data_IF_642103445603
#
_entry.id   IF_642103445603
#
_cell.length_a   1.000
_cell.length_b   1.000
_cell.length_c   1.000
_cell.angle_alpha   90.00
_cell.angle_beta   90.00
_cell.angle_gamma   90.00
#
_symmetry.space_group_name_H-M   'P 1'
#
loop_
_entity.id
_entity.type
_entity.pdbx_description
1 polymer ?
#
# COMPACT_ATOMS: atom_id res chain seq x y z
N UNK A 1 -14.57 -17.07 -42.01
CA UNK A 1 -16.59 -17.16 -42.13
C UNK A 1 -16.78 -15.88 -41.68
N UNK A 2 -17.70 -15.28 -42.38
CA UNK A 2 -18.34 -14.21 -42.61
C UNK A 2 -18.01 -12.91 -41.60
N UNK A 3 -17.54 -12.17 -41.42
CA UNK A 3 -18.63 -10.79 -41.87
C UNK A 3 -19.20 -9.72 -40.56
N UNK A 4 -18.40 -9.04 -40.37
CA UNK A 4 -18.86 -7.56 -40.54
C UNK A 4 -19.82 -7.18 -40.16
N UNK A 5 -20.26 -5.98 -39.15
CA UNK A 5 -20.69 -4.51 -39.54
C UNK A 5 -20.62 -3.58 -38.79
N UNK A 6 -19.96 -2.36 -39.83
CA UNK A 6 -19.56 -0.93 -39.15
C UNK A 6 -20.83 -0.31 -39.40
N UNK A 7 -21.02 0.53 -38.42
CA UNK A 7 -22.28 2.13 -39.17
C UNK A 7 -21.62 3.17 -38.05
N UNK A 8 -21.11 4.24 -39.68
CA UNK A 8 -21.39 6.13 -38.78
C UNK A 8 -23.00 6.55 -38.68
N UNK A 9 -22.95 7.35 -37.84
CA UNK A 9 -23.84 8.84 -38.53
C UNK A 9 -23.29 9.56 -37.31
N UNK A 10 -22.78 11.16 -38.01
CA UNK A 10 -22.72 12.18 -37.34
C UNK A 10 -24.07 13.23 -37.55
N UNK A 11 -24.08 13.64 -36.67
CA UNK A 11 -25.34 15.26 -36.75
C UNK A 11 -24.86 16.17 -35.68
N UNK A 12 -24.50 17.44 -36.18
CA UNK A 12 -24.48 18.46 -35.29
C UNK A 12 -25.76 19.10 -35.09
N UNK A 13 -25.87 19.56 -34.03
CA UNK A 13 -26.79 20.86 -33.81
C UNK A 13 -26.03 22.19 -32.79
N UNK A 14 -25.89 23.32 -33.64
CA UNK A 14 -25.87 24.48 -32.33
C UNK A 14 -27.08 25.04 -31.95
N UNK A 15 -26.90 25.98 -30.56
CA UNK A 15 -27.55 26.83 -30.51
C UNK A 15 -27.34 27.07 -29.20
N UNK A 16 -26.65 28.28 -28.32
CA UNK A 16 -26.41 29.58 -28.65
C UNK A 16 -27.28 30.38 -28.10
N UNK A 17 -26.90 31.18 -26.82
CA UNK A 17 -27.54 32.49 -26.93
C UNK A 17 -26.70 32.83 -25.19
N UNK A 18 -25.66 33.45 -25.03
CA UNK A 18 -26.00 35.32 -24.13
C UNK A 18 -26.29 35.32 -22.72
N UNK A 19 -25.17 36.10 -22.30
CA UNK A 19 -24.81 37.34 -22.70
C UNK A 19 -23.45 37.58 -21.62
N UNK A 20 -22.36 38.13 -22.19
CA UNK A 20 -22.02 38.98 -21.16
C UNK A 20 -22.07 40.03 -20.15
N UNK A 21 -21.10 40.23 -18.78
CA UNK A 21 -20.69 41.46 -18.48
C UNK A 21 -19.49 41.43 -17.77
N UNK A 22 -18.71 42.20 -17.64
CA UNK A 22 -16.97 42.67 -17.50
C UNK A 22 -17.39 42.63 -16.19
N UNK A 23 -15.95 42.50 -15.26
CA UNK A 23 -16.08 43.33 -13.91
C UNK A 23 -14.14 42.83 -13.38
N UNK A 24 -14.10 44.02 -13.30
CA UNK A 24 -12.17 44.15 -13.36
C UNK A 24 -11.69 43.15 -11.90
N UNK A 25 -10.54 43.09 -12.32
CA UNK A 25 -9.67 42.44 -11.33
C UNK A 25 -9.83 43.27 -9.41
N UNK A 26 -9.41 42.55 -8.97
CA UNK A 26 -8.31 42.31 -7.56
C UNK A 26 -7.86 41.12 -6.83
N UNK A 27 -6.77 41.49 -6.99
CA UNK A 27 -5.60 40.19 -5.70
C UNK A 27 -5.97 40.14 -4.44
N UNK A 28 -6.50 39.93 -3.57
CA UNK A 28 -5.90 39.16 -2.59
C UNK A 28 -6.39 38.05 -1.57
N UNK A 29 -4.94 37.73 -0.98
CA UNK A 29 -5.24 37.09 0.24
C UNK A 29 -5.80 35.68 0.42
N UNK A 30 -5.64 34.89 0.78
CA UNK A 30 -5.75 33.45 1.63
C UNK A 30 -6.80 32.88 1.90
N UNK A 31 -6.38 31.45 2.18
CA UNK A 31 -7.15 30.62 2.98
C UNK A 31 -8.34 29.22 2.14
N UNK A 32 -7.40 28.64 1.42
CA UNK A 32 -8.34 27.08 0.82
C UNK A 32 -9.30 26.53 2.53
N UNK A 33 -10.61 27.17 1.98
CA UNK A 33 -11.58 26.55 2.74
C UNK A 33 -11.26 25.15 2.46
N UNK A 34 -11.41 23.86 3.19
CA UNK A 34 -11.73 22.65 2.76
C UNK A 34 -12.46 22.37 3.77
N UNK A 35 -13.69 22.07 2.55
CA UNK A 35 -14.83 21.59 3.20
C UNK A 35 -14.80 20.23 4.22
N UNK A 36 -15.87 20.59 5.08
CA UNK A 36 -15.82 19.68 6.13
C UNK A 36 -16.18 18.46 5.47
N UNK A 37 -15.75 16.98 5.90
CA UNK A 37 -16.23 15.71 5.49
C UNK A 37 -17.46 15.45 6.17
N UNK A 38 -18.98 15.61 4.99
CA UNK A 38 -19.96 15.43 5.53
C UNK A 38 -20.26 13.83 5.70
N UNK A 39 -20.38 13.66 7.40
CA UNK A 39 -20.82 12.52 7.82
C UNK A 39 -22.47 11.69 7.87
N UNK A 40 -22.65 10.95 7.09
CA UNK A 40 -24.46 10.84 7.59
C UNK A 40 -24.63 9.62 7.97
N UNK A 41 -25.83 9.15 8.53
CA UNK A 41 -26.03 8.11 9.48
C UNK A 41 -25.88 6.50 8.70
N UNK A 42 -25.58 5.85 9.36
CA UNK A 42 -24.80 4.16 9.13
C UNK A 42 -26.30 3.00 10.33
N UNK A 43 -26.07 2.17 10.12
CA UNK A 43 -26.56 1.47 10.62
C UNK A 43 -25.66 1.09 11.51
N UNK A 44 -25.97 1.28 12.91
CA UNK A 44 -25.21 0.89 14.23
C UNK A 44 -24.11 2.28 14.79
N UNK A 45 -24.57 3.25 14.26
CA UNK A 45 -23.67 5.08 14.51
C UNK A 45 -22.28 4.69 14.17
N UNK A 46 -21.67 4.20 13.45
CA UNK A 46 -20.04 3.68 13.02
C UNK A 46 -20.21 5.05 11.63
N UNK A 47 -19.57 5.74 11.66
CA UNK A 47 -19.66 6.91 10.37
C UNK A 47 -18.32 5.60 9.39
N UNK A 48 -18.67 5.72 7.94
CA UNK A 48 -17.98 5.68 7.09
C UNK A 48 -17.28 6.67 6.45
N UNK A 49 -16.02 6.07 5.88
CA UNK A 49 -15.51 7.39 4.56
C UNK A 49 -16.69 7.20 3.82
N UNK A 50 -16.86 8.59 3.14
CA UNK A 50 -18.25 8.49 1.94
C UNK A 50 -17.30 8.66 0.73
N UNK A 51 -17.73 7.54 -0.10
CA UNK A 51 -17.09 7.81 -1.74
C UNK A 51 -17.61 9.33 -2.50
N UNK A 52 -16.41 9.42 -2.91
CA UNK A 52 -16.36 10.76 -3.54
C UNK A 52 -15.53 10.24 -5.29
N UNK A 53 -15.21 11.66 -5.78
CA UNK A 53 -14.89 11.31 -7.18
C UNK A 53 -13.52 11.29 -7.15
N UNK A 54 -12.82 10.23 -6.35
CA UNK A 54 -11.59 10.23 -6.70
C UNK A 54 -11.57 8.93 -7.45
N UNK A 55 -9.89 9.08 -7.97
CA UNK A 55 -9.74 8.09 -9.31
C UNK A 55 -9.36 6.90 -8.54
N UNK A 56 -10.16 5.63 -8.93
CA UNK A 56 -8.89 4.35 -8.67
C UNK A 56 -8.01 4.15 -9.88
N UNK A 57 -6.98 2.89 -9.64
CA UNK A 57 -5.72 2.66 -10.62
C UNK A 57 -6.15 2.03 -11.31
N UNK A 58 -5.98 1.96 -12.44
CA UNK A 58 -6.23 0.83 -13.54
C UNK A 58 -5.42 -0.32 -12.98
N UNK A 59 -5.32 -1.26 -13.73
CA UNK A 59 -4.12 -2.32 -14.00
C UNK A 59 -2.93 -2.14 -14.09
N UNK A 60 -2.58 -1.12 -15.25
CA UNK A 60 -1.02 -0.54 -15.25
C UNK A 60 -0.66 0.77 -13.93
N UNK A 61 0.23 -0.25 -13.60
CA UNK A 61 0.85 0.47 -12.63
C UNK A 61 1.76 1.53 -12.43
N UNK A 62 2.33 1.71 -14.10
CA UNK A 62 2.87 2.71 -14.25
C UNK A 62 2.47 4.28 -15.08
N UNK A 63 1.28 3.58 -15.45
CA UNK A 63 0.03 4.86 -15.45
C UNK A 63 0.08 5.43 -14.03
N UNK A 64 -0.60 4.20 -13.11
CA UNK A 64 -0.86 4.57 -12.02
C UNK A 64 0.43 5.90 -11.32
N UNK A 65 1.65 5.39 -11.32
CA UNK A 65 2.16 6.02 -10.67
C UNK A 65 2.76 7.73 -11.61
N UNK A 66 2.50 7.75 -12.85
CA UNK A 66 2.58 9.02 -13.39
C UNK A 66 1.36 9.61 -13.20
N UNK A 67 -0.06 9.35 -12.85
CA UNK A 67 -1.15 9.92 -12.11
C UNK A 67 -0.59 10.49 -10.77
N UNK A 68 0.18 10.22 -9.93
CA UNK A 68 0.08 10.49 -8.68
C UNK A 68 1.68 11.62 -8.91
N UNK A 69 2.47 11.20 -9.81
CA UNK A 69 3.19 12.10 -9.99
C UNK A 69 3.18 13.94 -10.12
N UNK A 70 1.92 13.70 -10.86
CA UNK A 70 1.35 15.15 -11.86
C UNK A 70 0.78 15.51 -10.32
N UNK A 71 0.57 14.35 -9.13
CA UNK A 71 -0.52 15.33 -7.67
C UNK A 71 0.98 15.51 -6.49
N UNK A 72 1.74 14.77 -6.17
CA UNK A 72 2.79 14.96 -5.55
C UNK A 72 3.67 16.09 -5.29
N UNK A 73 4.53 17.20 -4.30
CA UNK A 73 5.42 17.79 -4.67
C UNK A 73 6.50 16.93 -4.63
N UNK A 74 7.52 17.21 -5.81
CA UNK A 74 9.00 16.66 -6.11
C UNK A 74 9.70 16.64 -5.06
N UNK A 75 9.58 17.73 -4.14
CA UNK A 75 10.45 18.07 -2.60
C UNK A 75 9.97 16.84 -2.35
N UNK A 76 8.76 15.83 -1.67
CA UNK A 76 8.70 15.00 -0.92
C UNK A 76 10.08 13.84 -1.46
N UNK A 77 10.54 13.75 -2.79
CA UNK A 77 11.30 13.00 -2.92
C UNK A 77 13.04 13.47 -3.25
N UNK A 78 12.95 14.21 -1.86
CA UNK A 78 13.98 14.29 -1.35
C UNK A 78 14.97 13.77 -0.52
N UNK A 79 14.55 12.98 -0.22
CA UNK A 79 14.79 12.21 1.20
C UNK A 79 15.64 10.78 0.68
N UNK A 80 16.70 10.72 1.79
CA UNK A 80 17.01 8.72 1.43
C UNK A 80 16.61 7.87 1.28
N UNK A 81 15.29 7.98 2.53
CA UNK A 81 14.34 7.48 2.62
C UNK A 81 14.78 5.69 3.17
N UNK A 82 14.76 4.65 2.51
CA UNK A 82 15.31 3.50 2.87
C UNK A 82 16.94 3.51 2.31
N UNK A 83 17.56 3.88 1.29
CA UNK A 83 18.88 4.02 1.15
C UNK A 83 19.60 4.65 2.33
N UNK A 84 20.37 3.67 3.14
CA UNK A 84 21.24 4.37 4.03
C UNK A 84 23.08 4.72 3.70
N UNK A 85 23.66 5.48 4.20
CA UNK A 85 24.37 5.99 4.01
C UNK A 85 25.15 7.28 4.72
N UNK A 86 26.43 7.08 5.41
CA UNK A 86 26.95 7.87 6.48
C UNK A 86 27.03 9.46 5.94
N UNK A 87 26.81 10.69 6.71
CA UNK A 87 26.89 12.31 6.10
C UNK A 87 28.46 12.23 5.76
N UNK A 88 29.73 11.50 5.88
CA UNK A 88 30.99 11.26 5.63
C UNK A 88 31.11 11.14 4.23
N UNK A 89 30.33 9.67 4.08
CA UNK A 89 30.11 8.93 2.34
C UNK A 89 29.27 10.15 1.51
N UNK A 90 28.01 10.62 2.45
CA UNK A 90 26.92 11.33 1.24
C UNK A 90 28.02 12.59 0.65
N UNK A 91 28.73 13.24 1.94
CA UNK A 91 29.95 14.68 1.55
C UNK A 91 30.69 14.04 0.51
N UNK A 92 31.34 12.61 0.25
CA UNK A 92 32.56 12.60 -0.55
C UNK A 92 31.57 12.84 -1.95
N UNK A 93 30.68 11.79 -2.19
CA UNK A 93 29.64 11.65 -3.64
C UNK A 93 29.53 13.06 -3.86
N UNK A 94 29.20 13.82 -2.84
CA UNK A 94 28.62 15.06 -3.07
C UNK A 94 29.75 15.73 -3.32
N UNK A 95 30.77 16.19 -3.08
CA UNK A 95 32.44 17.12 -3.52
C UNK A 95 32.48 16.04 -4.99
N UNK A 96 32.62 14.57 -5.21
CA UNK A 96 32.89 14.21 -6.28
C UNK A 96 31.92 15.17 -7.66
N UNK A 97 30.47 14.98 -7.54
CA UNK A 97 29.47 15.04 -8.57
C UNK A 97 30.01 16.41 -8.59
N UNK A 98 30.29 17.29 -7.45
CA UNK A 98 29.96 18.81 -7.24
C UNK A 98 31.15 19.42 -8.15
N UNK A 99 32.18 18.19 -8.26
CA UNK A 99 33.97 18.96 -9.13
C UNK A 99 33.82 18.22 -10.38
N UNK A 100 32.93 17.32 -11.04
CA UNK A 100 33.32 16.28 -12.04
C UNK A 100 31.66 16.18 -13.27
N UNK A 101 30.80 16.25 -12.42
CA UNK A 101 29.37 16.63 -12.79
C UNK A 101 28.21 17.41 -12.78
N UNK A 102 28.14 18.22 -11.65
CA UNK A 102 27.60 19.79 -11.62
C UNK A 102 27.42 20.47 -12.78
N UNK A 103 26.90 20.57 -13.29
CA UNK A 103 26.16 21.86 -14.53
C UNK A 103 25.20 23.09 -13.86
N UNK A 104 25.11 23.92 -15.17
CA UNK A 104 24.15 25.27 -15.02
C UNK A 104 22.83 25.02 -14.63
N UNK A 105 22.49 23.54 -14.56
CA UNK A 105 21.03 23.23 -14.50
C UNK A 105 20.77 22.09 -13.97
N UNK A 106 19.87 21.64 -13.25
CA UNK A 106 19.28 20.47 -12.83
C UNK A 106 19.38 19.40 -13.63
N UNK A 107 18.48 19.41 -15.16
CA UNK A 107 18.50 18.76 -15.93
C UNK A 107 19.65 18.35 -16.16
N UNK A 108 21.29 19.04 -17.21
CA UNK A 108 21.88 18.39 -17.39
C UNK A 108 23.04 17.87 -16.30
N UNK A 109 22.61 18.32 -14.86
CA UNK A 109 23.80 18.19 -14.00
C UNK A 109 23.27 16.39 -13.76
N UNK A 110 22.03 16.02 -14.01
CA UNK A 110 21.08 14.48 -13.20
C UNK A 110 21.85 14.03 -14.65
N UNK A 111 21.49 14.61 -16.09
CA UNK A 111 22.05 13.78 -17.08
C UNK A 111 23.10 13.40 -17.17
N UNK A 112 24.35 13.80 -16.31
CA UNK A 112 25.50 13.99 -16.51
C UNK A 112 25.84 13.01 -15.27
N UNK A 113 25.15 12.87 -14.39
CA UNK A 113 25.22 11.99 -13.30
C UNK A 113 24.29 10.56 -13.59
N UNK A 114 23.43 10.05 -14.67
CA UNK A 114 23.01 9.36 -15.19
C UNK A 114 24.32 9.02 -16.18
N UNK A 115 24.75 9.41 -17.09
CA UNK A 115 25.65 9.02 -18.13
C UNK A 115 26.71 8.45 -17.95
N UNK A 116 27.28 9.17 -16.69
CA UNK A 116 28.62 8.98 -15.63
C UNK A 116 28.54 7.36 -15.00
N UNK A 117 26.96 7.21 -14.35
CA UNK A 117 26.82 5.87 -13.83
C UNK A 117 26.91 5.09 -14.79
N UNK A 118 25.98 5.09 -16.32
CA UNK A 118 26.08 4.08 -16.97
C UNK A 118 27.35 3.38 -17.61
N UNK A 119 28.11 4.81 -17.73
CA UNK A 119 29.30 4.43 -18.17
C UNK A 119 30.51 3.84 -17.28
N UNK A 120 30.47 4.23 -16.03
CA UNK A 120 31.56 3.82 -14.99
C UNK A 120 31.13 2.81 -14.34
N UNK A 121 29.97 2.47 -13.93
CA UNK A 121 29.51 0.80 -13.19
C UNK A 121 29.37 -0.25 -13.70
N UNK A 122 29.53 -1.70 -14.01
CA UNK A 122 29.65 -2.09 -14.01
C UNK A 122 28.43 -3.59 -13.64
N UNK A 123 27.54 -3.91 -14.49
CA UNK A 123 26.81 -4.97 -13.61
C UNK A 123 27.09 -6.54 -12.88
N UNK A 124 27.00 -6.62 -11.91
CA UNK A 124 27.20 -7.78 -11.14
C UNK A 124 26.27 -9.03 -11.57
N UNK A 125 26.85 -9.56 -12.72
CA UNK A 125 25.84 -11.14 -13.07
C UNK A 125 26.05 -12.55 -11.76
N UNK A 126 27.47 -12.16 -11.45
CA UNK A 126 28.43 -13.17 -10.32
C UNK A 126 29.05 -12.50 -9.45
N UNK A 127 29.61 -13.29 -8.42
CA UNK A 127 30.08 -12.47 -7.40
C UNK A 127 29.92 -11.23 -6.35
N UNK A 128 30.62 -10.62 -5.95
CA UNK A 128 29.91 -9.83 -4.85
C UNK A 128 28.98 -8.90 -5.64
N UNK A 129 28.22 -8.32 -5.40
CA UNK A 129 27.33 -7.43 -5.70
C UNK A 129 26.67 -6.33 -4.56
N UNK A 130 27.34 -5.04 -4.78
CA UNK A 130 27.02 -4.18 -4.08
C UNK A 130 25.18 -3.22 -4.15
N UNK A 131 24.83 -2.71 -3.16
CA UNK A 131 23.92 -2.42 -2.84
C UNK A 131 23.73 -1.06 -2.48
N UNK A 132 24.76 -0.38 -1.22
CA UNK A 132 25.12 0.58 -0.55
C UNK A 132 25.59 1.43 -1.81
N UNK A 133 25.05 2.78 -1.98
CA UNK A 133 25.44 3.26 -2.63
C UNK A 133 26.89 4.10 -2.59
N UNK A 134 27.38 3.89 -1.50
CA UNK A 134 28.99 4.50 -1.23
C UNK A 134 29.54 3.37 -2.05
N UNK A 135 29.29 2.07 -1.38
CA UNK A 135 30.26 0.78 -2.30
C UNK A 135 29.78 0.79 -3.79
N UNK A 136 29.18 0.93 -4.07
CA UNK A 136 28.87 1.17 -5.76
C UNK A 136 29.85 2.12 -6.08
N UNK A 137 29.80 3.77 -5.71
CA UNK A 137 30.70 4.88 -5.92
C UNK A 137 31.91 4.19 -6.27
N UNK A 138 32.88 3.47 -5.20
CA UNK A 138 33.79 2.91 -4.69
C UNK A 138 34.52 1.80 -5.68
N UNK A 139 33.72 0.90 -5.87
CA UNK A 139 33.83 0.37 -6.42
C UNK A 139 33.18 -0.68 -8.03
N UNK A 140 32.65 0.41 -8.34
CA UNK A 140 31.60 0.31 -9.92
C UNK A 140 31.38 -0.91 -9.99
N UNK A 141 30.61 -1.40 -9.35
CA UNK A 141 29.87 -2.70 -9.51
C UNK A 141 29.08 -2.71 -8.78
N UNK A 142 27.65 -3.67 -9.08
CA UNK A 142 26.28 -3.75 -8.75
C UNK A 142 25.43 -4.65 -9.49
N UNK A 143 23.81 -5.15 -8.93
CA UNK A 143 23.27 -5.02 -9.28
C UNK A 143 22.44 -3.88 -9.85
N UNK A 144 20.81 -4.01 -10.06
CA UNK A 144 20.26 -3.09 -10.57
C UNK A 144 19.69 -1.88 -9.31
N UNK A 145 19.71 -2.93 -8.27
CA UNK A 145 19.21 -1.94 -6.71
C UNK A 145 20.24 -0.88 -6.51
N UNK A 146 21.51 -1.23 -6.52
CA UNK A 146 22.52 -0.58 -6.16
C UNK A 146 22.92 0.29 -7.58
N UNK A 147 22.52 0.42 -8.55
CA UNK A 147 22.83 1.26 -9.67
C UNK A 147 21.03 2.47 -9.10
N UNK A 148 20.33 1.77 -8.96
CA UNK A 148 19.20 2.86 -8.45
C UNK A 148 19.78 3.69 -7.43
N UNK A 149 20.06 3.45 -6.58
CA UNK A 149 20.74 3.67 -4.87
C UNK A 149 21.72 4.81 -5.28
N UNK A 150 22.74 4.30 -6.22
CA UNK A 150 23.78 5.30 -6.79
C UNK A 150 23.27 6.63 -6.88
N UNK A 151 22.41 6.50 -8.50
CA UNK A 151 21.60 7.61 -9.34
C UNK A 151 20.97 8.54 -8.20
N UNK A 152 20.06 7.60 -7.08
CA UNK A 152 19.06 8.56 -6.24
C UNK A 152 20.53 9.64 -5.20
N UNK A 153 21.31 8.78 -4.45
CA UNK A 153 22.22 9.80 -3.80
C UNK A 153 22.71 10.58 -4.56
N UNK A 154 23.58 10.47 -6.24
CA UNK A 154 24.00 11.28 -6.55
C UNK A 154 23.08 12.98 -6.67
N UNK A 155 21.88 12.52 -7.27
CA UNK A 155 21.06 13.36 -7.31
C UNK A 155 20.50 14.06 -6.24
N UNK A 156 20.40 13.47 -5.26
CA UNK A 156 20.03 14.14 -3.75
C UNK A 156 20.99 15.46 -3.13
N UNK A 157 22.33 14.82 -3.85
CA UNK A 157 24.07 15.43 -3.16
C UNK A 157 23.62 16.94 -3.78
N UNK A 158 22.87 16.85 -4.89
CA UNK A 158 22.61 18.41 -6.12
C UNK A 158 20.94 18.81 -5.61
N UNK A 159 20.21 18.75 -4.16
CA UNK A 159 18.97 18.50 -4.37
C UNK A 159 17.91 18.62 -5.29
N UNK A 160 18.19 17.63 -6.79
CA UNK A 160 17.61 17.01 -7.61
C UNK A 160 16.35 16.05 -6.93
N UNK A 161 15.14 16.33 -6.95
CA UNK A 161 14.46 15.20 -6.10
C UNK A 161 14.80 13.65 -7.50
N UNK A 162 14.93 12.89 -6.26
CA UNK A 162 14.68 11.36 -6.79
C UNK A 162 14.66 10.33 -5.56
N UNK A 163 13.68 9.47 -6.56
CA UNK A 163 13.40 8.33 -5.55
C UNK A 163 13.29 6.86 -6.54
N UNK A 164 13.48 5.72 -5.67
CA UNK A 164 13.75 4.17 -6.31
C UNK A 164 12.51 3.72 -6.35
N UNK A 165 11.99 3.15 -7.45
CA UNK A 165 11.34 2.62 -7.93
C UNK A 165 11.56 0.42 -8.11
N UNK A 166 10.60 -0.19 -7.17
CA UNK A 166 11.03 -1.50 -7.28
C UNK A 166 9.51 -1.83 -7.60
N UNK A 167 9.67 -3.13 -8.88
CA UNK A 167 8.70 -3.53 -9.38
C UNK A 167 9.22 -4.66 -10.47
N UNK A 168 8.23 -5.00 -11.83
CA UNK A 168 8.93 -5.88 -12.48
C UNK A 168 9.75 -4.86 -13.62
N UNK A 169 10.57 -5.86 -14.60
CA UNK A 169 11.34 -5.60 -15.58
C UNK A 169 10.47 -6.35 -16.86
N UNK A 170 9.28 -5.95 -17.46
CA UNK A 170 8.61 -7.09 -18.06
C UNK A 170 8.36 -8.35 -17.59
N UNK A 171 8.16 -9.42 -18.03
CA UNK A 171 8.37 -10.96 -17.69
C UNK A 171 9.93 -11.43 -16.65
N UNK A 172 10.82 -10.52 -17.27
CA UNK A 172 12.42 -10.98 -17.00
C UNK A 172 12.26 -11.20 -15.41
N UNK A 173 11.65 -10.36 -14.53
CA UNK A 173 12.09 -10.72 -12.61
C UNK A 173 12.01 -9.29 -12.01
N UNK A 174 11.96 -9.23 -11.15
CA UNK A 174 12.51 -8.07 -10.35
C UNK A 174 13.14 -7.19 -10.95
N UNK A 175 13.05 -5.87 -10.55
CA UNK A 175 13.91 -4.95 -11.05
C UNK A 175 13.57 -3.09 -10.31
N UNK A 176 14.72 -2.59 -10.28
CA UNK A 176 14.98 -1.29 -9.38
C UNK A 176 15.47 -0.42 -10.54
N UNK A 177 14.83 0.82 -10.53
CA UNK A 177 15.24 2.21 -11.26
C UNK A 177 14.82 3.40 -10.69
N UNK A 178 14.51 4.71 -11.27
CA UNK A 178 14.54 5.92 -10.70
C UNK A 178 13.61 6.65 -11.78
N UNK A 179 12.95 7.45 -10.34
CA UNK A 179 12.33 8.54 -11.11
C UNK A 179 12.81 10.25 -10.72
N UNK A 180 13.21 10.86 -11.75
CA UNK A 180 14.19 11.97 -11.36
C UNK A 180 13.14 12.98 -11.67
N UNK A 181 12.74 14.57 -11.13
CA UNK A 181 12.59 15.60 -11.21
C UNK A 181 13.49 16.51 -11.54
N UNK A 182 14.07 16.85 -12.80
CA UNK A 182 14.37 17.70 -13.06
C UNK A 182 14.47 18.81 -14.56
N UNK A 183 14.72 19.91 -14.57
CA UNK A 183 13.92 20.85 -15.75
C UNK A 183 12.82 21.32 -15.41
N UNK A 184 11.77 20.94 -14.61
CA UNK A 184 10.21 20.80 -14.52
C UNK A 184 9.40 19.96 -15.05
N UNK A 185 10.45 18.49 -15.72
CA UNK A 185 9.90 17.37 -15.57
C UNK A 185 10.12 16.22 -14.89
N UNK A 186 9.32 15.17 -15.23
CA UNK A 186 9.56 13.97 -14.62
C UNK A 186 10.15 13.05 -15.48
N UNK A 187 11.36 12.09 -14.93
CA UNK A 187 11.93 11.10 -16.06
C UNK A 187 12.10 9.86 -15.30
N UNK A 188 11.98 8.63 -16.12
CA UNK A 188 12.15 7.26 -15.72
C UNK A 188 13.30 6.81 -15.95
N UNK A 189 14.20 6.62 -15.23
CA UNK A 189 15.40 6.52 -15.32
C UNK A 189 16.33 5.05 -15.34
N UNK A 190 16.23 4.60 -16.01
CA UNK A 190 16.82 3.23 -16.11
C UNK A 190 18.40 3.35 -15.91
N UNK A 191 19.51 3.44 -15.02
CA UNK A 191 20.74 3.31 -15.66
C UNK A 191 21.68 1.80 -15.69
N UNK A 192 20.60 1.00 -15.04
CA UNK A 192 21.03 -0.39 -15.36
C UNK A 192 21.14 -0.60 -16.78
N UNK A 193 20.16 -0.28 -17.79
CA UNK A 193 19.34 -0.66 -19.10
C UNK A 193 20.11 0.44 -20.07
N UNK A 194 20.11 1.69 -19.57
CA UNK A 194 20.85 2.84 -20.14
C UNK A 194 19.32 3.51 -20.86
N UNK A 195 18.24 2.73 -19.83
CA UNK A 195 17.04 3.77 -20.68
C UNK A 195 16.60 5.31 -19.56
N UNK A 196 16.30 5.90 -20.54
CA UNK A 196 15.72 7.09 -19.49
C UNK A 196 14.65 7.71 -20.88
N UNK A 197 13.53 8.24 -20.41
CA UNK A 197 12.17 8.54 -20.98
C UNK A 197 11.61 9.56 -19.87
N UNK A 198 10.78 10.60 -20.69
CA UNK A 198 9.95 11.69 -19.93
C UNK A 198 8.35 10.49 -19.23
N UNK A 199 8.23 10.72 -18.05
CA UNK A 199 7.57 9.74 -17.19
C UNK A 199 6.07 10.41 -17.93
N UNK A 200 6.09 11.38 -18.40
CA UNK A 200 4.98 11.81 -19.47
C UNK A 200 4.24 10.70 -20.54
N UNK A 201 5.60 10.38 -20.73
CA UNK A 201 5.59 9.27 -22.19
C UNK A 201 5.28 7.62 -21.56
N UNK A 202 4.22 7.32 -21.14
CA UNK A 202 3.72 6.14 -20.26
C UNK A 202 3.91 5.05 -21.32
N UNK A 203 3.55 5.62 -22.35
CA UNK A 203 3.54 4.22 -23.26
C UNK A 203 4.68 3.65 -24.01
N UNK A 204 5.80 4.39 -23.24
CA UNK A 204 7.21 4.10 -23.80
C UNK A 204 7.59 3.46 -22.93
N UNK A 205 7.67 3.06 -21.86
CA UNK A 205 7.90 2.16 -20.87
C UNK A 205 6.92 1.31 -19.76
N UNK A 206 5.71 1.44 -20.30
CA UNK A 206 4.58 1.27 -19.42
C UNK A 206 4.57 -0.31 -19.44
N UNK A 207 5.25 -1.28 -20.27
CA UNK A 207 5.14 -2.62 -20.49
C UNK A 207 6.31 -2.80 -20.13
N UNK A 208 7.45 -2.73 -20.17
CA UNK A 208 8.89 -2.54 -19.68
C UNK A 208 9.01 -2.68 -17.89
N UNK A 209 8.88 -1.43 -17.45
CA UNK A 209 8.95 -0.96 -16.31
C UNK A 209 7.55 -1.02 -15.81
N UNK A 210 6.82 -1.43 -15.24
CA UNK A 210 6.06 -2.08 -14.06
C UNK A 210 6.27 -1.86 -12.49
N UNK A 211 6.06 -0.97 -12.25
CA UNK A 211 6.62 -0.24 -11.06
C UNK A 211 5.53 -1.01 -9.81
N UNK A 212 5.76 -1.50 -8.64
CA UNK A 212 5.15 -1.86 -7.48
C UNK A 212 4.97 -0.59 -6.78
N UNK A 213 6.15 -0.36 -5.96
CA UNK A 213 6.80 0.10 -4.87
C UNK A 213 7.49 1.76 -5.38
N UNK A 214 7.40 2.27 -4.04
CA UNK A 214 8.14 4.14 -4.53
C UNK A 214 8.44 3.92 -2.81
N UNK A 215 9.86 4.20 -2.95
CA UNK A 215 10.42 4.48 -1.78
C UNK A 215 10.72 5.63 -0.40
N UNK A 216 9.34 6.69 -0.69
CA UNK A 216 8.83 7.69 -0.13
C UNK A 216 7.62 7.95 0.21
N UNK A 217 7.45 8.13 1.16
CA UNK A 217 5.96 8.82 1.68
C UNK A 217 5.46 9.58 0.72
N UNK A 218 4.09 9.55 0.00
CA UNK A 218 3.77 10.19 -1.24
C UNK A 218 3.06 11.59 -1.18
N UNK A 219 1.87 11.45 0.27
CA UNK A 219 1.25 12.36 0.38
C UNK A 219 0.99 12.19 2.25
N UNK A 220 0.40 13.24 3.20
CA UNK A 220 0.09 13.29 3.92
C UNK A 220 -1.14 14.01 4.69
N UNK A 221 -2.01 13.39 5.54
CA UNK A 221 -3.35 14.27 5.92
C UNK A 221 -3.32 14.81 7.41
N UNK A 222 -4.12 14.75 8.05
CA UNK A 222 -3.89 14.95 9.91
C UNK A 222 -3.79 13.78 9.88
N UNK A 223 -4.25 12.91 9.64
CA UNK A 223 -4.73 11.40 10.30
C UNK A 223 -3.72 10.42 9.69
N UNK A 224 -3.40 10.35 8.12
CA UNK A 224 -2.29 9.07 7.66
C UNK A 224 -1.06 9.42 7.44
N UNK A 225 -0.67 8.74 6.33
CA UNK A 225 0.95 8.78 5.34
C UNK A 225 0.73 7.63 4.73
N UNK A 226 0.63 8.37 3.42
CA UNK A 226 0.37 7.72 2.63
C UNK A 226 1.55 7.29 1.54
N UNK A 227 1.33 5.75 1.23
CA UNK A 227 2.65 5.59 -0.21
C UNK A 227 2.20 5.05 -1.67
N UNK A 228 3.04 4.34 -2.09
CA UNK A 228 2.51 3.42 -3.48
C UNK A 228 3.67 2.10 -2.70
N UNK A 229 2.25 0.60 -2.74
CA UNK A 229 3.06 -0.36 -2.13
C UNK A 229 2.00 -1.63 -2.73
N UNK A 230 2.76 -2.23 -3.59
CA UNK A 230 1.62 -3.32 -4.61
C UNK A 230 0.94 -2.97 -5.55
N UNK A 231 1.07 -1.89 -6.28
CA UNK A 231 0.42 -1.06 -7.17
C UNK A 231 -0.51 -0.35 -6.55
N UNK A 232 -0.55 -0.31 -5.25
CA UNK A 232 -2.04 0.17 -4.80
C UNK A 232 -1.75 1.87 -4.31
N UNK A 233 -2.49 3.04 -3.99
CA UNK A 233 -2.30 3.79 -3.11
C UNK A 233 -2.29 3.10 -2.06
N UNK A 234 -1.55 3.61 -0.20
CA UNK A 234 -1.75 3.00 0.36
C UNK A 234 -1.30 3.70 1.79
N UNK A 235 -2.14 3.53 2.48
CA UNK A 235 -2.19 4.21 4.06
C UNK A 235 -0.99 3.39 4.60
N UNK A 236 0.52 4.01 4.93
CA UNK A 236 1.38 3.35 5.53
C UNK A 236 1.65 3.57 7.01
N UNK A 237 0.73 4.53 7.66
CA UNK A 237 1.12 4.81 9.01
C UNK A 237 -0.09 5.94 9.11
N UNK A 238 -0.97 5.25 10.47
CA UNK A 238 -1.67 6.37 11.35
C UNK A 238 -0.83 7.37 12.24
N UNK A 239 -1.29 8.34 11.83
CA UNK A 239 -0.61 9.21 13.29
C UNK A 239 -1.24 9.23 14.41
N UNK A 240 -0.15 9.66 15.73
CA UNK A 240 -0.70 9.88 16.72
C UNK A 240 -2.26 10.32 16.96
N UNK A 241 -3.28 9.81 17.98
CA UNK A 241 -4.22 10.51 17.89
C UNK A 241 -4.93 9.76 19.45
N UNK A 242 -5.68 10.36 19.99
CA UNK A 242 -6.09 10.04 21.24
C UNK A 242 -7.53 9.07 21.20
N UNK A 243 -8.15 9.77 19.43
CA UNK A 243 -9.17 8.35 19.74
C UNK A 243 -8.53 7.35 19.61
N UNK A 244 -10.03 6.05 20.51
CA UNK A 244 -9.88 4.53 20.61
C UNK A 244 -10.49 3.94 18.82
N UNK A 245 -10.49 4.94 18.14
CA UNK A 245 -11.40 4.03 16.55
C UNK A 245 -10.63 5.25 15.67
N UNK A 246 -10.09 4.76 14.38
CA UNK A 246 -9.52 5.42 13.13
C UNK A 246 -10.37 4.84 12.52
N UNK A 247 -10.58 5.71 11.18
CA UNK A 247 -11.12 5.73 10.16
C UNK A 247 -9.99 5.70 9.12
N UNK A 248 -10.11 4.81 8.21
CA UNK A 248 -9.03 4.78 7.14
C UNK A 248 -9.87 5.88 6.44
N UNK A 249 -8.94 7.01 5.29
CA UNK A 249 -9.69 8.22 4.39
C UNK A 249 -9.81 7.28 2.97
N UNK A 250 -11.16 7.51 2.55
CA UNK A 250 -11.93 7.46 1.07
C UNK A 250 -10.59 7.21 0.43
N UNK A 251 -10.10 9.02 0.12
CA UNK A 251 -8.95 9.32 -0.81
C UNK A 251 -8.01 10.12 -0.09
N UNK A 252 -6.90 10.80 -0.89
CA UNK A 252 -6.12 11.86 -0.81
C UNK A 252 -5.94 12.71 -2.11
N UNK A 253 -6.01 13.66 -2.42
CA UNK A 253 -5.55 14.80 -3.33
C UNK A 253 -6.16 14.16 -4.39
N UNK A 254 -7.75 13.33 -4.74
CA UNK A 254 -8.12 12.91 -5.93
C UNK A 254 -8.02 11.73 -5.98
N UNK A 255 -7.11 10.94 -5.48
CA UNK A 255 -6.70 9.54 -5.53
C UNK A 255 -7.09 8.87 -4.66
N UNK A 256 -8.19 7.32 -5.01
CA UNK A 256 -8.76 6.61 -4.05
C UNK A 256 -7.35 6.01 -3.51
N UNK A 257 -7.52 5.76 -2.17
CA UNK A 257 -6.80 4.78 -1.55
C UNK A 257 -7.13 3.66 -1.38
N UNK A 258 -6.55 2.47 -1.54
CA UNK A 258 -7.40 0.89 -1.89
C UNK A 258 -6.62 0.15 -1.42
N UNK A 259 -5.64 0.66 -0.47
CA UNK A 259 -4.56 -0.44 0.48
C UNK A 259 -4.68 -0.07 1.79
N UNK A 260 -4.58 -1.03 3.09
CA UNK A 260 -4.13 -0.39 4.30
C UNK A 260 -2.97 -1.63 4.78
N UNK A 261 -1.55 -1.42 4.68
CA UNK A 261 -0.62 -1.76 4.83
C UNK A 261 0.61 -1.21 5.66
N UNK A 262 0.08 -0.56 6.84
CA UNK A 262 0.69 0.11 7.70
C UNK A 262 2.35 -0.49 8.25
N UNK A 263 3.31 0.58 7.70
CA UNK A 263 5.17 -0.15 8.14
C UNK A 263 5.42 0.55 9.36
N UNK A 264 4.75 0.88 9.84
CA UNK A 264 4.72 2.01 11.84
C UNK A 264 3.63 1.16 12.17
N UNK A 265 4.02 1.14 13.65
CA UNK A 265 2.99 0.55 14.45
C UNK A 265 1.71 1.76 14.69
N UNK A 266 0.41 1.27 14.74
CA UNK A 266 -0.47 2.11 15.32
C UNK A 266 -0.40 2.63 16.42
N UNK A 267 -0.69 4.19 17.46
CA UNK A 267 -1.01 3.77 18.20
C UNK A 267 -1.46 3.70 19.34
N UNK A 268 -1.01 3.31 20.55
CA UNK A 268 -1.37 2.15 21.62
C UNK A 268 -3.00 2.04 22.14
N UNK A 269 -3.34 3.56 22.19
CA UNK A 269 -4.53 3.52 22.25
C UNK A 269 -5.84 3.28 21.53
N UNK A 270 -5.28 2.86 19.93
CA UNK A 270 -6.27 2.31 18.93
C UNK A 270 -6.66 0.82 18.62
N UNK A 271 -7.67 0.72 19.02
CA UNK A 271 -8.23 -0.57 19.32
C UNK A 271 -9.36 -1.03 18.27
N UNK A 272 -9.90 -0.26 17.45
CA UNK A 272 -10.75 -0.45 16.28
C UNK A 272 -10.34 0.51 15.41
N UNK A 273 -10.47 -0.42 14.06
CA UNK A 273 -10.26 0.44 12.47
C UNK A 273 -11.41 0.26 11.95
N UNK A 274 -11.80 1.62 11.03
CA UNK A 274 -13.15 1.75 10.26
C UNK A 274 -12.10 1.51 8.77
N UNK A 275 -12.65 0.81 7.79
CA UNK A 275 -12.44 0.30 6.44
C UNK A 275 -13.97 0.86 5.80
N UNK A 276 -13.47 1.98 4.32
CA UNK A 276 -14.33 2.20 3.54
C UNK A 276 -14.39 1.40 2.85
N UNK A 277 -15.36 1.31 1.81
CA UNK A 277 -15.86 0.53 0.37
C UNK A 277 -14.41 0.69 -0.50
N UNK A 278 -13.70 1.58 -0.31
CA UNK A 278 -12.70 1.50 -1.23
C UNK A 278 -11.41 0.76 -1.11
N UNK A 279 -11.14 0.21 0.27
CA UNK A 279 -10.65 -0.73 0.80
C UNK A 279 -10.32 -1.78 -0.18
N UNK A 280 -9.20 -2.39 -0.74
CA UNK A 280 -9.65 -3.62 -1.55
C UNK A 280 -8.20 -4.78 -1.14
N UNK A 281 -7.33 -4.25 -0.65
CA UNK A 281 -6.49 -5.05 0.32
C UNK A 281 -5.36 -4.82 1.30
N UNK A 282 -5.01 -5.98 2.07
CA UNK A 282 -4.18 -5.56 3.40
C UNK A 282 -3.23 -6.48 3.11
N UNK A 283 -3.03 -6.31 1.53
CA UNK A 283 -1.19 -6.94 1.13
C UNK A 283 -1.85 -8.64 1.09
N UNK A 284 -0.60 -9.20 0.23
CA UNK A 284 0.08 -10.65 0.39
C UNK A 284 -0.57 -11.25 1.22
N UNK A 285 -0.05 -10.91 2.41
CA UNK A 285 0.14 -11.41 4.15
C UNK A 285 -0.68 -10.40 4.58
N UNK A 286 -2.02 -10.55 4.82
CA UNK A 286 -2.85 -9.46 6.15
C UNK A 286 -2.31 -9.97 7.35
N UNK A 287 -1.94 -11.17 8.06
CA UNK A 287 -1.85 -11.73 8.94
C UNK A 287 -0.16 -11.16 9.60
N UNK A 288 0.24 -10.49 8.59
CA UNK A 288 1.70 -10.13 9.22
C UNK A 288 1.86 -8.30 9.89
N UNK A 289 0.50 -7.79 9.24
CA UNK A 289 0.05 -6.52 9.73
C UNK A 289 -0.12 -6.49 11.20
N UNK A 290 -0.25 -7.93 11.80
CA UNK A 290 -0.44 -7.88 13.34
C UNK A 290 0.80 -7.78 14.63
N UNK A 291 2.10 -7.36 13.64
CA UNK A 291 3.06 -6.33 14.01
C UNK A 291 2.76 -4.96 14.37
N UNK A 292 2.22 -4.33 13.25
CA UNK A 292 1.93 -2.87 12.87
C UNK A 292 -0.18 -2.69 13.83
N UNK A 293 -0.50 -3.58 13.62
CA UNK A 293 -1.74 -3.36 14.50
C UNK A 293 -2.33 -4.50 15.80
N UNK A 294 -1.04 -4.40 16.30
CA UNK A 294 -0.84 -5.41 17.34
C UNK A 294 -2.09 -5.00 18.71
N UNK A 295 -2.55 -3.56 18.37
CA UNK A 295 -3.86 -2.95 19.58
C UNK A 295 -5.16 -3.53 19.30
N UNK A 296 -4.88 -3.91 17.71
CA UNK A 296 -6.71 -3.91 17.03
C UNK A 296 -7.23 -4.45 17.86
N UNK A 297 -8.44 -4.11 18.16
CA UNK A 297 -9.38 -5.51 18.74
C UNK A 297 -10.25 -5.77 17.48
N UNK A 298 -10.81 -4.94 17.37
CA UNK A 298 -12.00 -5.22 15.98
C UNK A 298 -11.94 -4.09 14.47
N UNK A 299 -11.94 -4.73 13.48
CA UNK A 299 -12.27 -3.93 12.41
C UNK A 299 -13.61 -4.16 11.71
N UNK A 300 -14.14 -2.81 11.44
CA UNK A 300 -15.36 -2.47 10.83
C UNK A 300 -15.40 -2.23 9.48
N UNK A 301 -16.12 -3.00 8.89
CA UNK A 301 -16.33 -2.76 7.35
C UNK A 301 -17.51 -2.31 6.97
N UNK A 302 -17.06 -1.36 6.18
CA UNK A 302 -18.50 -1.24 5.57
C UNK A 302 -19.16 -1.90 4.50
N UNK A 303 -20.34 -1.87 5.01
CA UNK A 303 -21.68 -2.84 3.93
C UNK A 303 -21.28 -2.46 2.68
N UNK A 304 -20.96 -1.66 2.11
CA UNK A 304 -20.94 -1.33 0.71
C UNK A 304 -19.35 -1.87 -0.15
N UNK A 305 -18.20 -2.09 1.23
CA UNK A 305 -17.42 -2.91 0.51
C UNK A 305 -17.53 -4.43 -0.39
N UNK A 306 -17.12 -3.93 -2.03
CA UNK A 306 -16.96 -5.72 -2.14
C UNK A 306 -16.39 -6.59 -2.52
N UNK A 307 -15.32 -6.21 -1.52
CA UNK A 307 -14.47 -6.91 -1.39
C UNK A 307 -13.95 -8.18 -0.14
N UNK A 308 -14.61 -7.11 0.76
CA UNK A 308 -14.44 -7.69 1.65
C UNK A 308 -16.04 -7.23 2.84
N UNK A 309 -15.72 -7.91 4.08
CA UNK A 309 -17.17 -8.32 5.04
C UNK A 309 -16.64 -8.23 6.42
N UNK A 310 -17.02 -7.96 7.36
CA UNK A 310 -16.89 -8.32 9.03
C UNK A 310 -18.23 -8.45 9.40
N UNK A 311 -17.45 -9.79 10.42
CA UNK A 311 -18.14 -10.10 11.63
C UNK A 311 -17.56 -9.99 12.75
N UNK A 312 -17.90 -9.61 13.76
CA UNK A 312 -17.46 -9.36 15.13
C UNK A 312 -16.10 -8.99 14.99
N UNK A 313 -15.82 -7.66 14.37
CA UNK A 313 -14.92 -7.39 14.49
C UNK A 313 -13.38 -8.12 13.61
N UNK A 314 -13.81 -9.48 13.34
CA UNK A 314 -12.79 -10.21 12.11
C UNK A 314 -13.23 -9.61 10.25
N UNK A 315 -12.57 -9.64 9.43
CA UNK A 315 -12.27 -9.16 8.22
C UNK A 315 -12.56 -10.87 7.71
N UNK A 316 -13.52 -11.03 6.90
CA UNK A 316 -13.60 -11.89 5.72
C UNK A 316 -13.65 -11.46 4.49
N UNK A 317 -12.73 -12.12 3.52
CA UNK A 317 -13.33 -11.84 2.10
C UNK A 317 -15.01 -12.48 1.48
N UNK A 318 -15.33 -11.57 0.93
CA UNK A 318 -16.74 -11.46 -0.18
C UNK A 318 -17.12 -13.13 -0.88
N UNK A 319 -15.69 -13.12 -1.69
CA UNK A 319 -15.38 -14.22 -2.56
C UNK A 319 -15.48 -15.68 -1.40
N UNK A 320 -14.90 -15.62 -0.25
CA UNK A 320 -15.26 -16.39 0.77
C UNK A 320 -15.09 -16.42 1.81
N UNK A 321 -16.22 -16.32 2.14
CA UNK A 321 -16.37 -16.08 3.79
C UNK A 321 -16.60 -17.15 4.96
N UNK A 322 -16.07 -18.04 4.36
CA UNK A 322 -15.60 -19.30 5.92
C UNK A 322 -14.75 -18.80 6.36
N UNK A 323 -13.89 -18.55 6.06
CA UNK A 323 -12.16 -18.57 6.75
C UNK A 323 -12.09 -16.87 6.52
N UNK A 324 -11.72 -16.59 8.19
CA UNK A 324 -11.07 -15.05 8.10
C UNK A 324 -10.33 -14.46 7.08
N UNK A 325 -9.88 -13.36 6.35
CA UNK A 325 -8.91 -13.27 5.95
C UNK A 325 -7.87 -12.30 6.92
N UNK A 326 -8.20 -11.39 7.68
CA UNK A 326 -7.33 -10.68 9.07
C UNK A 326 -8.43 -10.75 10.30
N UNK A 327 -7.38 -11.84 11.21
CA UNK A 327 -7.86 -11.53 12.64
C UNK A 327 -6.92 -10.56 13.35
N UNK A 328 -7.81 -9.35 14.01
CA UNK A 328 -7.56 -8.02 14.72
C UNK A 328 -6.45 -9.29 15.69
N UNK A 329 -5.03 -8.87 16.25
CA UNK A 329 -4.16 -8.90 17.16
C UNK A 329 -4.27 -8.31 18.46
N UNK A 330 -5.20 -7.57 18.86
CA UNK A 330 -5.81 -7.44 20.08
C UNK A 330 -6.92 -7.93 20.28
N UNK A 331 -7.34 -9.16 19.83
CA UNK A 331 -8.71 -9.59 19.93
C UNK A 331 -8.59 -10.60 21.04
N UNK A 332 -9.48 -10.59 22.10
CA UNK A 332 -9.60 -11.79 23.62
C UNK A 332 -10.70 -12.69 23.32
N UNK A 333 -11.82 -12.48 22.63
CA UNK A 333 -12.64 -13.55 22.36
C UNK A 333 -13.14 -13.36 20.36
N UNK A 334 -13.03 -14.69 19.81
CA UNK A 334 -13.21 -14.82 18.35
C UNK A 334 -14.82 -15.37 18.48
N UNK A 335 -15.62 -14.67 17.47
CA UNK A 335 -16.93 -15.86 17.22
C UNK A 335 -16.45 -15.77 15.53
N UNK A 336 -16.28 -16.81 15.15
CA UNK A 336 -15.90 -17.23 13.99
C UNK A 336 -17.17 -17.10 12.91
N UNK A 337 -17.27 -17.16 11.97
CA UNK A 337 -18.25 -17.86 10.90
C UNK A 337 -18.62 -18.93 10.62
N UNK A 338 -19.81 -19.79 10.39
CA UNK A 338 -19.49 -21.21 10.48
C UNK A 338 -18.61 -21.68 9.10
N UNK A 339 -17.89 -22.91 8.87
CA UNK A 339 -16.98 -23.49 7.64
C UNK A 339 -17.36 -24.99 8.19
N UNK A 340 -17.12 -25.81 7.16
CA UNK A 340 -17.04 -27.04 7.28
C UNK A 340 -15.69 -27.63 7.93
N UNK A 341 -14.59 -27.24 7.78
CA UNK A 341 -13.67 -27.54 8.16
C UNK A 341 -12.60 -26.26 8.51
N UNK A 342 -12.15 -26.14 9.75
CA UNK A 342 -11.42 -25.41 10.06
C UNK A 342 -9.90 -26.23 10.11
N UNK A 343 -9.50 -25.75 8.94
CA UNK A 343 -7.99 -26.02 8.23
C UNK A 343 -6.82 -25.55 8.98
N UNK A 344 -5.60 -26.03 8.53
CA UNK A 344 -4.46 -25.51 9.40
C UNK A 344 -4.35 -24.20 9.39
N UNK A 345 -4.00 -23.89 10.05
CA UNK A 345 -3.38 -22.18 10.49
C UNK A 345 -4.66 -20.94 10.22
N UNK A 346 -6.10 -21.53 10.65
CA UNK A 346 -7.06 -20.34 10.57
C UNK A 346 -6.78 -19.47 11.34
N UNK A 347 -6.13 -19.85 12.98
CA UNK A 347 -5.87 -18.62 13.71
C UNK A 347 -4.72 -18.95 14.12
N UNK A 348 -3.45 -18.08 13.91
CA UNK A 348 -1.81 -18.20 14.47
C UNK A 348 -1.80 -17.10 14.86
N UNK A 349 -1.00 -16.81 16.23
CA UNK A 349 0.13 -15.99 16.83
C UNK A 349 -0.64 -14.84 17.37
N UNK A 350 -2.06 -15.24 17.98
CA UNK A 350 -2.33 -13.98 18.66
C UNK A 350 -2.28 -14.36 20.37
N UNK A 351 -1.60 -13.32 21.11
CA UNK A 351 -0.75 -13.52 22.06
C UNK A 351 -2.41 -13.29 23.05
N UNK A 352 -2.97 -12.33 22.88
CA UNK A 352 -4.01 -11.88 23.71
C UNK A 352 -5.13 -12.72 23.41
N UNK A 353 -5.46 -13.73 22.67
CA UNK A 353 -6.63 -14.98 22.49
C UNK A 353 -6.84 -15.44 23.62
N UNK A 354 -8.21 -15.66 24.49
CA UNK A 354 -8.42 -15.93 25.72
C UNK A 354 -9.49 -17.21 25.32
N UNK A 355 -10.50 -16.83 24.12
CA UNK A 355 -11.83 -17.50 24.20
C UNK A 355 -11.69 -17.72 22.72
N UNK A 356 -12.08 -18.57 21.93
CA UNK A 356 -12.56 -18.70 20.67
C UNK A 356 -14.13 -19.62 21.00
N UNK A 357 -14.85 -19.10 19.74
CA UNK A 357 -16.47 -19.62 19.75
C UNK A 357 -16.38 -20.03 18.54
N UNK A 358 -16.43 -21.52 18.30
CA UNK A 358 -16.80 -22.44 16.79
C UNK A 358 -18.50 -22.07 16.81
N UNK A 359 -18.93 -21.69 15.55
CA UNK A 359 -20.22 -21.29 14.91
C UNK A 359 -20.70 -23.28 14.94
N UNK A 360 -22.02 -23.02 15.19
CA UNK A 360 -22.58 -24.45 14.44
C UNK A 360 -22.60 -24.31 13.43
N UNK A 361 -22.16 -25.93 12.37
CA UNK A 361 -22.33 -26.17 11.52
C UNK A 361 -20.97 -26.63 11.00
N UNK A 362 -20.16 -26.26 11.73
CA UNK A 362 -18.54 -26.55 11.87
C UNK A 362 -18.24 -28.16 11.92
N UNK A 363 -17.90 -28.81 11.10
CA UNK A 363 -17.93 -30.43 11.39
C UNK A 363 -16.36 -30.84 11.63
N UNK A 364 -15.37 -30.38 11.46
CA UNK A 364 -14.22 -31.17 11.57
C UNK A 364 -13.28 -29.76 12.12
N UNK A 365 -12.13 -29.89 12.91
CA UNK A 365 -10.78 -29.04 13.16
C UNK A 365 -9.55 -30.04 13.03
N UNK A 366 -8.82 -29.56 12.10
CA UNK A 366 -7.51 -30.36 11.34
C UNK A 366 -6.50 -29.82 12.51
N UNK A 367 -5.33 -30.77 11.72
CA UNK A 367 -4.20 -30.18 12.27
C UNK A 367 -3.81 -28.63 12.02
N UNK A 368 -3.52 -27.90 13.47
CA UNK A 368 -2.62 -26.60 13.55
C UNK A 368 -3.87 -25.78 13.64
N UNK A 369 -5.24 -26.02 13.02
CA UNK A 369 -6.21 -25.21 13.17
C UNK A 369 -5.91 -24.09 13.96
N UNK A 370 -5.63 -23.94 15.30
CA UNK A 370 -5.06 -22.87 15.94
C UNK A 370 -3.97 -23.10 16.11
N UNK A 371 -2.98 -22.30 15.69
CA UNK A 371 -1.51 -22.08 16.24
C UNK A 371 -0.99 -21.39 17.02
N UNK A 372 -0.02 -21.51 18.15
CA UNK A 372 0.63 -20.39 19.03
C UNK A 372 -0.24 -18.99 19.52
N UNK A 373 -1.27 -19.58 20.32
CA UNK A 373 -1.84 -18.78 20.99
C UNK A 373 -2.09 -19.10 22.77
N UNK A 374 -1.07 -18.72 23.19
CA UNK A 374 -0.38 -19.38 24.77
C UNK A 374 -1.41 -18.67 25.63
N UNK A 375 -2.35 -17.51 25.70
CA UNK A 375 -3.33 -17.49 26.20
C UNK A 375 -4.61 -17.62 26.34
N UNK A 376 -4.95 -18.80 25.30
CA UNK A 376 -6.08 -19.04 25.33
C UNK A 376 -6.54 -20.21 26.57
N UNK A 377 -7.89 -19.85 26.81
CA UNK A 377 -8.57 -20.71 28.37
C UNK A 377 -9.81 -21.70 28.13
N UNK A 378 -10.52 -20.88 26.72
CA UNK A 378 -11.68 -21.37 26.49
C UNK A 378 -11.89 -21.73 24.94
N UNK A 379 -12.52 -22.68 24.58
CA UNK A 379 -13.14 -22.93 23.63
C UNK A 379 -14.20 -23.88 23.48
N UNK A 380 -15.17 -22.84 22.56
CA UNK A 380 -16.89 -23.39 22.83
C UNK A 380 -16.79 -24.21 21.44
N UNK A 381 -17.31 -25.60 21.55
CA UNK A 381 -17.13 -26.45 20.70
C UNK A 381 -18.41 -26.72 20.56
N UNK A 382 -18.92 -26.72 19.11
CA UNK A 382 -20.72 -27.16 18.77
C UNK A 382 -21.00 -28.83 18.71
N UNK A 383 -22.33 -29.38 18.35
CA UNK A 383 -22.31 -30.60 18.39
C UNK A 383 -22.17 -31.50 17.14
N UNK A 384 -22.22 -30.21 16.46
CA UNK A 384 -21.82 -30.29 14.51
C UNK A 384 -20.50 -30.77 14.72
N UNK A 385 -18.99 -30.20 15.60
CA UNK A 385 -17.90 -30.85 15.93
C UNK A 385 -18.14 -32.47 15.90
N UNK A 386 -17.66 -33.17 14.96
CA UNK A 386 -17.57 -34.14 15.34
C UNK A 386 -16.35 -35.35 15.13
N UNK A 387 -14.98 -33.79 15.05
CA UNK A 387 -13.79 -34.78 14.97
C UNK A 387 -12.66 -33.36 14.95
N UNK A 388 -12.01 -33.74 16.00
CA UNK A 388 -11.32 -33.06 16.86
C UNK A 388 -9.71 -33.12 16.36
N UNK A 389 -8.71 -32.65 15.63
CA UNK A 389 -7.34 -33.69 15.48
C UNK A 389 -6.73 -33.13 16.97
N UNK A 390 -5.53 -34.44 17.58
CA UNK A 390 -4.81 -34.22 18.76
C UNK A 390 -3.92 -32.84 18.55
N UNK A 391 -3.52 -32.24 17.38
CA UNK A 391 -3.08 -31.31 17.11
C UNK A 391 -3.52 -29.66 17.20
N UNK A 392 -4.78 -29.89 16.97
CA UNK A 392 -5.96 -28.83 16.76
C UNK A 392 -5.12 -27.67 17.12
N UNK A 393 -4.61 -27.50 18.36
CA UNK A 393 -4.29 -26.38 19.11
C UNK A 393 -3.24 -26.15 19.61
N UNK A 394 -2.27 -26.69 18.46
CA UNK A 394 -0.52 -27.34 18.89
C UNK A 394 -0.11 -24.98 19.55
N UNK A 395 0.90 -25.48 20.33
CA UNK A 395 1.45 -24.27 21.03
C UNK A 395 0.51 -23.29 21.66
N UNK A 396 -1.15 -23.61 22.26
CA UNK A 396 -1.91 -23.23 23.24
C UNK A 396 -1.64 -23.31 24.44
N UNK A 397 -2.36 -21.95 25.13
CA UNK A 397 -2.81 -22.03 26.54
C UNK A 397 -3.51 -23.18 26.98
N UNK A 398 -3.75 -23.52 28.21
CA UNK A 398 -4.14 -24.27 29.36
C UNK A 398 -5.70 -23.98 28.67
N UNK A 399 -6.41 -24.43 28.04
CA UNK A 399 -7.40 -24.19 27.90
C UNK A 399 -8.71 -25.50 27.79
N UNK A 400 -9.53 -25.13 28.09
CA UNK A 400 -11.25 -25.77 28.17
C UNK A 400 -11.83 -26.00 26.80
N UNK A 401 -11.98 -27.01 26.77
CA UNK A 401 -13.51 -27.77 25.85
C UNK A 401 -14.12 -27.80 26.37
N UNK A 402 -15.65 -26.68 25.89
CA UNK A 402 -17.07 -26.59 26.39
C UNK A 402 -17.75 -26.69 25.30
N UNK A 403 -18.34 -27.69 25.21
CA UNK A 403 -19.49 -28.53 24.73
C UNK A 403 -20.91 -27.86 24.65
N UNK A 404 -21.01 -26.80 23.80
CA UNK A 404 -22.49 -26.00 23.92
C UNK A 404 -22.82 -25.88 22.21
N UNK A 405 -24.20 -25.75 22.02
CA UNK A 405 -24.15 -24.92 21.16
C UNK A 405 -24.03 -23.26 21.00
N UNK A 406 -23.46 -23.07 19.90
CA UNK A 406 -22.96 -21.71 19.98
C UNK A 406 -23.93 -20.68 19.69
N UNK A 407 -24.82 -21.30 18.56
CA UNK A 407 -26.22 -20.08 18.41
C UNK A 407 -25.88 -19.55 17.01
N UNK A 408 -24.49 -19.52 16.60
CA UNK A 408 -23.78 -18.88 15.33
C UNK A 408 -24.06 -19.60 14.23
N UNK A 409 -25.48 -19.23 13.55
CA UNK A 409 -25.52 -20.01 12.43
C UNK A 409 -25.24 -19.13 11.04
N UNK A 410 -25.32 -20.14 9.66
CA UNK A 410 -25.19 -19.73 8.52
C UNK A 410 -26.45 -18.69 8.31
N UNK A 411 -25.99 -17.34 8.22
CA UNK A 411 -27.62 -16.60 7.72
C UNK A 411 -27.02 -16.08 6.58
N UNK A 412 -27.43 -16.52 5.88
CA UNK A 412 -26.95 -16.20 4.09
C UNK A 412 -28.00 -14.94 4.20
N UNK A 413 -28.04 -14.16 3.66
CA UNK A 413 -28.71 -12.72 3.78
C UNK A 413 -29.10 -12.94 1.92
#
# INVERSE_FOLDING_TARGET
MKLLNALLATAVLLSACQAEQDGELQISGSKSDFSQTTVSNSTNGVAFPEPDASVAFGSNTAQAVWQILQKVDPKQATVMGETQISDAQYAEIKAFVDANLKDETDYKTYLNIFQWIVKNVTYASNGDAYLDPYDVFKYKRCICQGYANLLKTMCLTQGIPCFVANGWLSTIGGHAWNYVYAGGDWYVSDPTNNHDYKAANVDAYKNELIPLRMDFSLFEDDACVYNFLNGALNVSEVKNTDASVVTIPYSINGLRVTSFQPNVKLPENVSTLIIGANISTFGDSPSSLNWACGNLEEVVVDPRNNDFDSYKGVVYLRANDAYPYFIPAGIRRIELRPMKVMDKNVITMLDKLEEIVIADGTERIEDYAVENCPNLKRVYVPSSVTYISSDAFSKCGDYEIIRTTTGIHNVRL
#
